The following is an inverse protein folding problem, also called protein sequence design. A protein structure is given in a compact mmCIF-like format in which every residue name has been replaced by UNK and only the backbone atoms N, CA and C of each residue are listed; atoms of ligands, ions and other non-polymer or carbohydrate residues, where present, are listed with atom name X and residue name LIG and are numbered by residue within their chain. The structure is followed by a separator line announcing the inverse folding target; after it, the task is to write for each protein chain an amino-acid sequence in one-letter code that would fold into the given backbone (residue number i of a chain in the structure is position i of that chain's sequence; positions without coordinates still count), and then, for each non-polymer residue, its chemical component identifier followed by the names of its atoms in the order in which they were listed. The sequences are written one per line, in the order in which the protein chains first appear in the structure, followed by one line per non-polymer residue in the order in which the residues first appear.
data_IF_527042678769
#
_entry.id   IF_527042678769
#
_cell.length_a   1.000
_cell.length_b   1.000
_cell.length_c   1.000
_cell.angle_alpha   90.00
_cell.angle_beta   90.00
_cell.angle_gamma   90.00
#
_symmetry.space_group_name_H-M   'P 1'
#
loop_
_entity.id
_entity.type
_entity.pdbx_description
1 polymer ?
#
# COMPACT_ATOMS: atom_id res chain seq x y z
N UNK A 1 -13.55 2.05 -11.30
CA UNK A 1 -13.15 1.08 -10.36
C UNK A 1 -13.57 1.54 -8.70
N UNK A 2 -14.06 0.57 -8.19
CA UNK A 2 -14.95 1.12 -6.69
C UNK A 2 -14.03 1.58 -5.92
N UNK A 3 -13.65 2.71 -5.31
CA UNK A 3 -12.16 3.93 -4.80
C UNK A 3 -12.46 2.91 -3.79
N UNK A 4 -13.69 2.38 -2.59
CA UNK A 4 -13.49 1.85 -1.61
C UNK A 4 -12.54 0.33 -1.18
N UNK A 5 -13.14 -0.23 -2.85
CA UNK A 5 -12.75 -1.49 -2.99
C UNK A 5 -11.05 -1.68 -3.03
N UNK A 6 -10.32 -0.26 -3.98
CA UNK A 6 -8.87 -0.01 -4.02
C UNK A 6 -8.56 0.35 -2.83
N UNK A 7 -9.05 1.07 -1.78
CA UNK A 7 -8.79 1.61 -0.83
C UNK A 7 -8.19 0.71 0.23
N UNK A 8 -9.66 -0.33 0.05
CA UNK A 8 -9.47 -1.69 1.50
C UNK A 8 -7.91 -2.79 0.84
N UNK A 9 -8.02 -3.04 -0.31
CA UNK A 9 -6.87 -3.35 -0.88
C UNK A 9 -5.64 -2.72 -0.58
N UNK A 10 -5.46 -1.82 -0.69
CA UNK A 10 -4.46 -0.97 -0.03
C UNK A 10 -3.82 -1.24 1.59
N UNK A 11 -5.05 -0.98 2.27
CA UNK A 11 -4.98 -1.43 3.67
C UNK A 11 -4.51 -2.60 3.74
N UNK A 12 -5.29 -3.81 2.81
CA UNK A 12 -4.79 -5.36 3.30
C UNK A 12 -3.42 -5.24 2.68
N UNK A 13 -2.60 -5.00 1.93
CA UNK A 13 -1.19 -4.33 1.40
C UNK A 13 -0.41 -3.67 2.46
N UNK A 14 -0.89 -2.77 2.86
CA UNK A 14 0.03 -2.07 4.21
C UNK A 14 0.09 -2.98 5.60
N UNK A 15 -0.61 -3.71 5.63
CA UNK A 15 -0.50 -4.29 7.06
C UNK A 15 0.45 -5.71 6.64
N UNK A 16 0.79 -5.93 5.29
CA UNK A 16 1.75 -7.43 4.99
C UNK A 16 2.93 -6.59 5.28
N UNK A 17 3.42 -5.07 4.31
CA UNK A 17 3.88 -4.81 4.30
C UNK A 17 4.75 -4.55 5.72
N UNK A 18 4.00 -3.80 6.45
CA UNK A 18 4.32 -3.43 8.22
C UNK A 18 4.76 -4.90 8.67
N UNK A 19 4.18 -5.96 8.77
CA UNK A 19 4.36 -7.36 9.03
C UNK A 19 5.64 -8.20 8.64
N UNK A 20 6.29 -8.21 7.35
CA UNK A 20 7.84 -8.36 6.78
C UNK A 20 8.64 -7.23 7.46
N UNK A 21 8.32 -5.81 7.87
CA UNK A 21 9.15 -5.12 8.29
C UNK A 21 9.58 -5.20 9.84
N UNK A 22 8.13 -5.50 10.72
CA UNK A 22 8.36 -6.31 11.88
C UNK A 22 9.60 -7.52 11.89
N UNK A 23 8.88 -8.59 10.80
CA UNK A 23 9.83 -9.54 10.89
C UNK A 23 11.06 -9.27 10.69
N UNK A 24 11.51 -8.46 9.78
CA UNK A 24 13.14 -8.06 9.19
C UNK A 24 13.61 -7.72 10.93
N UNK A 25 12.87 -6.40 11.45
CA UNK A 25 13.53 -6.18 13.44
C UNK A 25 13.77 -6.86 13.94
N UNK A 26 12.42 -7.98 14.11
CA UNK A 26 12.87 -9.50 15.25
C UNK A 26 14.37 -9.90 14.67
N UNK A 27 13.99 -10.54 13.63
CA UNK A 27 15.20 -11.42 12.68
C UNK A 27 16.78 -10.89 13.17
N UNK A 28 16.98 -9.36 13.10
CA UNK A 28 17.64 -8.36 12.93
C UNK A 28 18.34 -8.67 14.90
N UNK A 29 17.27 -8.16 15.54
CA UNK A 29 17.17 -8.62 17.22
C UNK A 29 17.89 -9.70 17.66
N UNK A 30 17.41 -10.80 16.73
CA UNK A 30 17.84 -11.93 17.04
C UNK A 30 19.14 -12.27 16.52
N UNK A 31 20.60 -11.65 15.85
CA UNK A 31 21.13 -11.14 15.20
C UNK A 31 21.40 -12.31 14.20
N UNK A 32 20.15 -12.32 13.73
CA UNK A 32 20.12 -12.41 11.81
C UNK A 32 19.74 -11.56 10.87
N UNK A 33 20.27 -11.94 9.50
CA UNK A 33 20.46 -10.87 8.78
C UNK A 33 19.28 -9.81 8.34
N UNK A 34 18.14 -10.63 8.46
CA UNK A 34 16.84 -10.08 8.22
C UNK A 34 16.64 -10.26 6.73
N UNK A 35 17.05 -10.66 6.04
CA UNK A 35 17.26 -10.22 4.39
C UNK A 35 16.24 -10.71 3.80
N UNK A 36 15.26 -11.55 4.02
CA UNK A 36 14.73 -12.80 3.15
C UNK A 36 13.31 -11.50 3.76
N UNK A 37 12.96 -11.06 4.56
CA UNK A 37 12.24 -10.05 5.56
C UNK A 37 11.99 -8.98 4.49
N UNK A 38 13.52 -8.50 4.52
CA UNK A 38 13.76 -7.05 3.79
C UNK A 38 13.11 -7.26 2.05
N UNK A 39 13.28 -8.48 1.61
CA UNK A 39 12.81 -8.63 0.37
C UNK A 39 11.59 -8.21 0.43
N UNK A 40 11.04 -9.18 0.99
CA UNK A 40 9.44 -9.27 0.94
C UNK A 40 8.77 -8.01 1.23
N UNK A 41 9.31 -7.24 2.25
CA UNK A 41 9.07 -5.91 2.39
C UNK A 41 9.09 -5.00 0.97
N UNK A 42 10.26 -5.17 0.34
CA UNK A 42 10.52 -4.22 -0.88
C UNK A 42 9.68 -4.75 -2.10
N UNK A 43 9.24 -5.92 -2.17
CA UNK A 43 8.27 -6.36 -3.08
C UNK A 43 7.02 -5.88 -2.35
N UNK A 44 6.62 -5.92 -1.53
CA UNK A 44 5.11 -5.48 -0.74
C UNK A 44 5.10 -4.06 -1.06
N UNK A 45 6.31 -3.32 -0.87
CA UNK A 45 6.02 -1.98 -1.24
C UNK A 45 5.69 -1.30 -2.56
N UNK A 46 6.70 -2.35 -3.50
CA UNK A 46 6.35 -1.86 -4.35
C UNK A 46 4.86 -2.31 -5.16
N UNK A 47 4.07 -3.45 -4.87
CA UNK A 47 2.95 -3.74 -4.99
C UNK A 47 2.21 -2.19 -4.54
N UNK A 48 2.26 -2.08 -3.22
CA UNK A 48 1.52 -0.88 -2.53
C UNK A 48 1.85 0.52 -3.02
N UNK A 49 2.58 0.75 -3.70
CA UNK A 49 2.93 1.89 -4.51
C UNK A 49 2.38 1.67 -6.28
N UNK A 50 1.71 0.18 -6.53
CA UNK A 50 0.65 0.63 -7.82
C UNK A 50 -0.58 0.74 -7.17
N UNK A 51 -1.30 0.03 -6.19
CA UNK A 51 -2.33 0.49 -5.78
C UNK A 51 -2.56 1.84 -5.23
N UNK A 52 -1.96 1.82 -4.23
CA UNK A 52 -1.74 3.67 -4.57
C UNK A 52 -1.73 4.57 -5.58
N UNK A 53 -1.16 4.22 -6.35
CA UNK A 53 -1.31 5.14 -8.11
C UNK A 53 -2.59 4.67 -8.45
N UNK A 54 -2.82 3.44 -8.68
CA UNK A 54 -4.63 3.41 -9.06
C UNK A 54 -5.34 3.95 -7.99
N UNK A 55 -5.48 4.30 -6.63
CA UNK A 55 -6.37 5.00 -6.29
C UNK A 55 -6.34 6.70 -6.25
N UNK A 56 -5.36 6.94 -6.03
CA UNK A 56 -4.72 8.38 -6.63
C UNK A 56 -6.01 8.79 -8.20
N UNK A 57 -5.39 7.59 -9.11
CA UNK A 57 -6.14 8.47 -10.39
C UNK A 57 -7.84 8.00 -10.07
N UNK A 58 -8.41 7.14 -9.72
CA UNK A 58 -9.74 7.00 -9.02
C UNK A 58 -10.39 8.28 -8.65
N UNK A 59 -9.63 8.61 -7.64
CA UNK A 59 -10.17 9.79 -6.72
C UNK A 59 -10.37 10.87 -7.27
N UNK A 60 -9.12 11.46 -8.15
CA UNK A 60 -8.92 12.55 -9.47
C UNK A 60 -10.31 12.17 -10.32
N UNK A 61 -10.85 10.88 -10.41
CA UNK A 61 -11.71 11.12 -12.04
C UNK A 61 -12.64 11.32 -10.81
N UNK A 62 -13.02 10.69 -9.84
CA UNK A 62 -14.26 10.92 -9.26
C UNK A 62 -14.68 12.23 -9.18
N UNK A 63 -13.50 13.09 -8.45
CA UNK A 63 -13.37 14.72 -8.62
C UNK A 63 -13.62 15.42 -9.51
N UNK A 64 -12.96 14.86 -10.97
CA UNK A 64 -13.53 15.62 -12.13
C UNK A 64 -15.06 15.37 -12.38
N UNK A 65 -15.71 14.47 -12.06
CA UNK A 65 -17.14 13.81 -13.07
C UNK A 65 -17.92 15.22 -11.51
N UNK A 66 -17.63 15.10 -10.46
CA UNK A 66 -18.20 16.27 -9.89
C UNK A 66 -19.01 17.26 -10.32
N UNK A 67 -19.84 17.17 -10.50
CA UNK A 67 -20.43 18.99 -11.36
C UNK A 67 -20.14 20.35 -10.54
N UNK A 68 -19.07 21.03 -11.95
CA UNK A 68 -18.63 21.87 -11.75
C UNK A 68 -19.76 23.02 -11.83
N UNK A 69 -20.61 23.07 -10.47
CA UNK A 69 -21.83 24.22 -10.61
C UNK A 69 -23.51 23.93 -9.84
N UNK A 70 -22.71 24.14 -8.10
CA UNK A 70 -23.80 24.58 -7.72
C UNK A 70 -23.10 26.70 -7.36
N UNK A 71 -24.32 27.09 -8.23
CA UNK A 71 -24.00 28.43 -7.42
C UNK A 71 -24.41 28.94 -6.60
#
# INVERSE_FOLDING_TARGET
MDIDAVYAAFLEKEKLFNAALARCEAEQTEGRTGLAAWREADKLNKELQVIARALISNIEQAIAELPQGIS
#
